data_IF_191142466738
#
_entry.id   IF_191142466738
#
_cell.length_a   1.000
_cell.length_b   1.000
_cell.length_c   1.000
_cell.angle_alpha   90.00
_cell.angle_beta   90.00
_cell.angle_gamma   90.00
#
_symmetry.space_group_name_H-M   'P 1'
#
loop_
_entity.id
_entity.type
_entity.pdbx_description
1 polymer ?
#
# COMPACT_ATOMS: atom_id res chain seq x y z
N UNK A 1 12.54 -4.76 -1.04
CA UNK A 1 13.42 -4.78 -0.22
C UNK A 1 13.55 -4.43 0.93
N UNK A 2 13.23 -2.82 0.83
CA UNK A 2 13.83 -2.11 1.99
C UNK A 2 13.03 -2.49 3.26
N UNK A 3 11.97 -2.68 2.73
CA UNK A 3 10.25 -2.56 3.88
C UNK A 3 10.61 -3.90 4.79
N UNK A 4 10.87 -5.17 3.70
CA UNK A 4 11.40 -6.16 4.50
C UNK A 4 12.59 -6.12 5.24
N UNK A 5 13.30 -5.95 4.68
CA UNK A 5 15.03 -5.74 5.83
C UNK A 5 14.31 -5.00 7.07
N UNK A 6 13.69 -3.70 7.15
CA UNK A 6 13.52 -3.06 8.35
C UNK A 6 12.42 -3.65 8.89
N UNK A 7 11.43 -4.68 8.41
CA UNK A 7 10.77 -5.65 9.55
C UNK A 7 11.62 -6.22 10.11
N UNK A 8 12.24 -7.44 9.08
CA UNK A 8 12.81 -8.28 9.33
C UNK A 8 13.65 -8.11 10.72
N UNK A 9 14.22 -6.92 10.71
CA UNK A 9 15.49 -6.36 11.75
C UNK A 9 14.66 -5.88 13.00
N UNK A 10 13.57 -5.10 12.79
CA UNK A 10 12.74 -5.43 13.87
C UNK A 10 12.34 -6.05 14.34
N UNK A 11 11.75 -7.18 13.53
CA UNK A 11 11.55 -8.32 14.91
C UNK A 11 12.80 -9.24 14.96
N UNK A 12 13.91 -9.15 14.93
CA UNK A 12 15.19 -9.51 15.46
C UNK A 12 15.46 -9.27 16.83
N UNK A 13 15.09 -7.80 17.15
CA UNK A 13 15.15 -6.80 17.90
C UNK A 13 14.00 -7.08 19.19
N UNK A 14 13.36 -8.00 18.76
CA UNK A 14 11.66 -8.64 19.81
C UNK A 14 10.81 -7.91 19.92
N UNK A 15 10.89 -7.22 18.80
CA UNK A 15 9.25 -6.85 18.79
C UNK A 15 8.38 -7.72 18.45
N UNK A 16 6.98 -7.60 18.61
CA UNK A 16 5.81 -8.53 18.10
C UNK A 16 6.03 -8.41 16.45
N UNK A 17 5.57 -9.43 15.65
CA UNK A 17 5.52 -9.78 14.46
C UNK A 17 4.05 -8.78 13.82
N UNK A 18 3.46 -8.67 14.86
CA UNK A 18 2.16 -8.16 14.00
C UNK A 18 2.10 -6.93 14.92
N UNK A 19 2.71 -6.45 15.31
CA UNK A 19 3.40 -4.71 15.89
C UNK A 19 3.98 -4.49 14.81
N UNK A 20 4.81 -5.11 13.88
CA UNK A 20 6.12 -4.70 13.13
C UNK A 20 5.52 -4.53 11.71
N UNK A 21 4.49 -5.54 11.30
CA UNK A 21 3.69 -5.57 10.24
C UNK A 21 2.75 -4.76 9.98
N UNK A 22 2.13 -4.03 11.20
CA UNK A 22 1.06 -2.97 11.22
C UNK A 22 1.59 -2.00 11.09
N UNK A 23 2.67 -1.27 11.69
CA UNK A 23 3.69 -0.11 11.66
C UNK A 23 4.25 0.39 10.25
N UNK A 24 4.80 -1.16 9.79
CA UNK A 24 5.51 -1.11 8.46
C UNK A 24 4.17 -0.70 7.38
N UNK A 25 3.30 -1.09 7.31
CA UNK A 25 2.19 -1.07 6.73
C UNK A 25 1.76 0.16 6.63
N UNK A 26 1.10 0.36 8.05
CA UNK A 26 0.57 1.88 8.22
C UNK A 26 1.69 3.20 7.60
N UNK A 27 2.80 3.15 7.98
CA UNK A 27 4.04 4.33 7.53
C UNK A 27 3.91 4.29 6.00
N UNK A 28 3.84 3.29 5.20
CA UNK A 28 4.12 2.88 3.91
C UNK A 28 2.74 3.48 3.18
N UNK A 29 1.33 3.25 4.09
CA UNK A 29 0.13 3.62 3.33
C UNK A 29 -0.05 5.08 3.51
N UNK A 30 -0.46 5.35 4.91
CA UNK A 30 -0.46 6.89 5.19
C UNK A 30 0.35 7.94 4.61
N UNK A 31 1.89 7.49 4.97
CA UNK A 31 2.78 8.00 4.72
C UNK A 31 2.72 8.87 2.56
N UNK A 32 2.44 7.51 2.09
CA UNK A 32 2.08 7.59 0.26
C UNK A 32 0.84 8.48 0.21
N UNK A 33 0.03 7.95 1.19
CA UNK A 33 -1.58 9.27 1.23
C UNK A 33 -1.56 10.72 1.33
N UNK A 34 -0.29 10.74 1.91
CA UNK A 34 0.02 12.55 2.28
C UNK A 34 0.65 13.15 1.31
N UNK A 35 1.88 12.28 0.92
CA UNK A 35 2.63 12.47 -0.34
C UNK A 35 1.46 12.50 -1.48
N UNK A 36 0.43 11.95 -1.61
CA UNK A 36 -0.46 12.19 -3.01
C UNK A 36 -1.32 12.72 -2.57
N UNK A 37 -2.15 13.66 -1.39
CA UNK A 37 -2.93 14.52 -0.88
C UNK A 37 -2.31 15.76 -1.41
N UNK A 38 -0.76 15.71 -1.09
CA UNK A 38 -0.20 17.68 -1.68
C UNK A 38 0.06 17.42 -3.37
N UNK A 39 0.04 16.72 -4.39
CA UNK A 39 0.12 16.83 -5.39
C UNK A 39 -0.74 17.35 -6.31
N UNK A 40 -1.91 17.87 -6.07
CA UNK A 40 -2.85 18.87 -6.13
C UNK A 40 -2.51 20.25 -6.11
N UNK A 41 -1.55 20.52 -5.53
CA UNK A 41 -1.26 21.78 -5.09
C UNK A 41 -0.02 22.20 -5.25
N UNK A 42 0.82 21.34 -6.29
CA UNK A 42 1.95 21.94 -6.83
C UNK A 42 1.62 22.23 -8.20
N UNK A 43 2.85 23.64 -8.24
CA UNK A 43 2.64 24.03 -9.80
C UNK A 43 4.52 23.53 -10.07
N UNK A 44 5.17 23.13 -9.65
CA UNK A 44 6.29 22.94 -10.11
C UNK A 44 6.06 20.91 -10.52
N UNK A 45 6.84 21.17 -12.15
CA UNK A 45 6.60 19.39 -11.95
C UNK A 45 7.82 18.44 -11.33
N UNK A 46 8.54 19.43 -10.84
CA UNK A 46 10.22 18.62 -10.19
C UNK A 46 9.14 18.23 -9.09
N UNK A 47 8.37 19.05 -8.39
CA UNK A 47 8.06 18.39 -7.13
C UNK A 47 6.66 17.49 -7.26
N UNK A 48 5.95 17.54 -8.26
CA UNK A 48 5.21 16.53 -8.50
C UNK A 48 6.02 14.93 -8.75
N UNK A 49 7.06 15.63 -9.69
CA UNK A 49 7.98 14.07 -9.64
C UNK A 49 8.51 12.97 -8.71
N UNK A 50 8.81 13.92 -7.38
CA UNK A 50 9.56 14.00 -6.09
C UNK A 50 8.29 13.47 -5.11
N UNK A 51 7.27 14.41 -4.96
CA UNK A 51 5.86 13.46 -4.27
C UNK A 51 5.66 11.99 -5.01
N UNK A 52 5.49 12.08 -5.91
CA UNK A 52 5.41 10.19 -6.66
C UNK A 52 6.56 9.51 -6.29
N UNK A 53 7.50 9.77 -6.79
CA UNK A 53 8.86 9.15 -6.20
C UNK A 53 8.53 8.78 -4.90
N UNK A 54 8.32 9.59 -3.79
CA UNK A 54 8.35 9.33 -2.26
C UNK A 54 7.56 8.64 -2.11
N UNK A 55 5.85 8.72 -3.04
CA UNK A 55 4.56 7.62 -2.81
C UNK A 55 4.94 6.22 -3.30
N UNK A 56 5.77 6.07 -4.27
CA UNK A 56 6.54 4.77 -4.42
C UNK A 56 7.08 3.74 -3.62
N UNK A 57 8.40 4.94 -3.06
CA UNK A 57 9.22 4.40 -1.96
C UNK A 57 8.48 3.97 -0.84
N UNK A 58 7.70 4.96 -0.49
CA UNK A 58 6.46 4.35 0.77
C UNK A 58 5.68 3.30 0.64
N UNK A 59 5.02 2.97 -0.84
CA UNK A 59 4.49 1.66 -0.89
C UNK A 59 5.15 0.90 -1.00
N UNK A 60 6.73 0.54 -1.55
CA UNK A 60 7.28 -0.25 -1.32
C UNK A 60 7.75 -0.79 -0.45
N UNK A 61 7.72 0.58 0.94
CA UNK A 61 7.85 -0.07 2.29
C UNK A 61 6.95 -1.00 2.69
N UNK A 62 5.72 -0.65 2.60
CA UNK A 62 4.07 -1.17 2.85
C UNK A 62 4.49 -2.66 2.89
N UNK A 63 4.69 -3.01 1.59
CA UNK A 63 5.53 -4.23 1.05
C UNK A 63 5.63 -5.28 2.04
N UNK A 64 6.87 -4.40 2.75
CA UNK A 64 7.36 -5.48 4.31
C UNK A 64 6.38 -5.66 5.05
N UNK A 65 5.19 -5.18 5.31
CA UNK A 65 3.94 -5.02 6.22
C UNK A 65 3.23 -6.16 5.41
N UNK A 66 1.91 -5.75 4.71
CA UNK A 66 1.14 -6.98 4.16
C UNK A 66 1.95 -8.07 2.94
N UNK A 67 2.82 -8.10 2.18
CA UNK A 67 3.12 -8.51 1.64
C UNK A 67 3.84 -9.97 2.08
N UNK A 68 4.48 -10.19 3.07
CA UNK A 68 4.59 -10.64 4.19
C UNK A 68 4.12 -11.62 4.83
N UNK A 69 3.13 -10.86 5.43
CA UNK A 69 2.25 -11.42 6.02
C UNK A 69 0.74 -12.48 5.42
N UNK A 70 1.27 -12.62 3.87
CA UNK A 70 0.40 -13.76 3.62
C UNK A 70 1.11 -15.14 4.27
N UNK A 71 2.56 -14.90 4.10
CA UNK A 71 3.44 -16.52 4.88
C UNK A 71 2.80 -16.40 6.18
N UNK A 72 3.09 -15.38 6.67
CA UNK A 72 2.65 -15.58 8.34
C UNK A 72 1.07 -16.05 8.18
N UNK A 73 -0.14 -16.28 7.68
CA UNK A 73 -1.18 -16.47 7.79
C UNK A 73 -1.11 -17.88 7.60
N UNK A 74 -0.68 -18.63 6.89
CA UNK A 74 -0.62 -19.90 5.89
C UNK A 74 0.47 -20.03 5.04
N UNK A 75 1.82 -20.52 5.79
CA UNK A 75 2.65 -20.98 5.45
C UNK A 75 2.86 -22.46 4.28
N UNK A 76 1.98 -23.49 4.52
CA UNK A 76 1.97 -23.94 3.26
C UNK A 76 0.42 -23.49 2.19
N UNK A 77 0.40 -22.73 2.20
CA UNK A 77 -0.95 -22.35 1.35
C UNK A 77 -0.36 -20.91 0.51
N UNK A 78 0.75 -20.68 1.05
CA UNK A 78 1.05 -19.00 1.02
C UNK A 78 0.73 -18.39 -0.54
N UNK A 79 1.51 -19.58 -1.39
CA UNK A 79 1.51 -19.75 -3.11
C UNK A 79 0.24 -18.85 -3.46
N UNK A 80 -1.15 -19.89 -3.24
CA UNK A 80 -2.29 -19.38 -3.75
C UNK A 80 -3.19 -18.22 -2.71
N UNK A 81 -2.63 -18.01 -1.24
CA UNK A 81 -3.35 -16.73 -1.09
C UNK A 81 -2.45 -15.53 -1.89
N UNK A 82 -1.01 -15.71 -2.10
CA UNK A 82 -0.72 -14.50 -2.73
C UNK A 82 -1.26 -14.84 -4.33
N UNK A 83 -1.00 -15.73 -5.01
CA UNK A 83 -2.04 -15.83 -6.16
C UNK A 83 -3.20 -15.74 -6.45
N UNK A 84 -3.89 -15.83 -5.31
CA UNK A 84 -5.57 -14.76 -5.32
C UNK A 84 -5.72 -13.92 -4.73
N UNK A 85 -4.51 -13.23 -3.90
CA UNK A 85 -4.65 -11.47 -3.97
C UNK A 85 -4.05 -11.23 -4.84
N UNK A 86 -3.00 -11.30 -5.60
CA UNK A 86 -2.35 -10.80 -6.39
C UNK A 86 -3.72 -11.41 -7.74
N UNK A 87 -4.23 -11.94 -8.22
CA UNK A 87 -5.11 -11.88 -9.26
C UNK A 87 -6.23 -10.36 -9.24
N UNK A 88 -6.88 -10.24 -7.73
CA UNK A 88 -7.66 -9.44 -7.62
C UNK A 88 -6.92 -7.96 -7.66
N UNK A 89 -5.73 -7.96 -7.48
CA UNK A 89 -4.64 -6.93 -7.43
C UNK A 89 -4.38 -6.71 -9.22
N UNK A 90 -4.17 -7.54 -10.01
CA UNK A 90 -4.46 -7.06 -11.50
C UNK A 90 -5.70 -6.61 -11.86
N UNK A 91 -6.82 -6.99 -11.45
CA UNK A 91 -8.19 -6.64 -11.73
C UNK A 91 -8.27 -5.15 -11.83
N UNK A 92 -7.88 -4.79 -10.22
CA UNK A 92 -7.61 -3.29 -9.90
C UNK A 92 -6.72 -2.41 -10.88
N UNK A 93 -5.66 -3.39 -10.99
CA UNK A 93 -4.33 -2.42 -12.35
C UNK A 93 -5.00 -2.42 -13.88
N UNK A 94 -6.00 -2.75 -13.89
CA UNK A 94 -6.55 -3.04 -15.30
C UNK A 94 -7.50 -1.83 -15.44
N UNK A 95 -8.79 -1.86 -14.42
CA UNK A 95 -9.57 -0.88 -13.94
C UNK A 95 -9.45 0.92 -13.73
N UNK A 96 -8.26 0.51 -12.94
CA UNK A 96 -8.02 2.18 -12.43
C UNK A 96 -7.53 2.86 -13.23
N UNK A 97 -6.89 2.87 -14.71
CA UNK A 97 -6.44 3.53 -15.73
C UNK A 97 -7.23 4.17 -16.61
N UNK A 98 -8.53 3.16 -16.51
CA UNK A 98 -9.74 3.29 -17.26
C UNK A 98 -10.78 4.26 -16.50
N UNK A 99 -10.32 4.17 -15.49
CA UNK A 99 -11.41 5.13 -14.44
C UNK A 99 -10.76 6.20 -14.54
N UNK A 100 -9.67 6.51 -14.07
CA UNK A 100 -8.97 7.72 -13.79
C UNK A 100 -9.00 8.48 -15.36
N UNK A 101 -8.71 8.22 -16.34
CA UNK A 101 -9.06 8.28 -17.52
C UNK A 101 -10.69 9.12 -18.18
N UNK A 102 -11.98 7.86 -17.72
CA UNK A 102 -13.07 8.69 -17.93
C UNK A 102 -13.54 9.88 -16.53
N UNK A 103 -12.89 9.78 -15.43
CA UNK A 103 -13.10 11.11 -14.30
C UNK A 103 -12.22 12.16 -14.90
N UNK A 104 -10.98 12.07 -15.61
CA UNK A 104 -10.15 13.17 -16.15
C UNK A 104 -11.22 13.98 -17.30
N UNK A 105 -11.57 12.45 -18.27
CA UNK A 105 -12.50 12.95 -19.79
C UNK A 105 -13.92 14.07 -18.89
N UNK A 106 -14.88 13.51 -18.00
CA UNK A 106 -15.71 14.01 -17.49
C UNK A 106 -15.63 15.47 -16.65
N UNK A 107 -14.53 15.32 -15.66
CA UNK A 107 -14.20 16.35 -15.22
C UNK A 107 -13.30 17.18 -15.60
N UNK A 108 -12.17 17.07 -16.41
CA UNK A 108 -11.07 17.85 -16.23
C UNK A 108 -10.06 17.69 -15.27
N UNK A 109 -10.47 17.01 -14.34
CA UNK A 109 -10.07 17.29 -12.53
C UNK A 109 -8.94 16.28 -12.45
N UNK A 110 -7.83 16.61 -12.01
CA UNK A 110 -7.14 15.98 -11.60
C UNK A 110 -6.62 15.63 -10.17
N UNK A 111 -7.01 16.86 -9.70
CA UNK A 111 -7.16 16.78 -7.77
C UNK A 111 -8.29 16.31 -7.77
N UNK A 112 -9.35 15.35 -8.30
CA UNK A 112 -10.32 14.31 -7.81
C UNK A 112 -9.92 13.10 -8.26
N UNK A 113 -8.74 12.98 -9.01
CA UNK A 113 -7.81 11.41 -9.33
C UNK A 113 -7.39 10.99 -8.37
N UNK A 114 -6.42 12.21 -7.58
CA UNK A 114 -5.48 12.43 -6.68
C UNK A 114 -5.95 12.13 -5.17
N UNK A 115 -6.95 12.62 -4.85
CA UNK A 115 -7.96 12.42 -4.07
C UNK A 115 -8.62 11.56 -3.47
N UNK A 116 -8.86 10.96 -4.97
CA UNK A 116 -9.74 9.14 -4.65
C UNK A 116 -8.51 8.32 -4.49
N UNK A 117 -7.69 8.60 -5.02
CA UNK A 117 -7.01 7.95 -4.72
C UNK A 117 -5.64 7.29 -3.05
N UNK A 118 -5.88 8.60 -2.80
CA UNK A 118 -5.60 9.21 -1.72
C UNK A 118 -6.37 8.42 -0.28
N UNK A 119 -8.12 8.58 -0.90
CA UNK A 119 -8.53 8.11 0.07
C UNK A 119 -8.93 6.44 0.20
N UNK A 120 -8.54 5.71 -1.41
CA UNK A 120 -7.93 4.09 -1.17
C UNK A 120 -6.78 3.95 -0.40
N UNK A 121 -5.54 4.44 -0.34
CA UNK A 121 -4.62 4.35 0.36
C UNK A 121 -5.32 4.79 1.89
N UNK A 122 -5.64 5.81 1.96
CA UNK A 122 -5.84 5.87 3.82
C UNK A 122 -6.89 4.67 3.81
N UNK A 123 -8.06 4.55 3.30
CA UNK A 123 -8.82 3.25 3.35
C UNK A 123 -8.42 1.89 4.41
N UNK A 124 -7.54 1.86 3.29
CA UNK A 124 -6.43 0.09 2.81
C UNK A 124 -5.39 0.34 4.35
N UNK A 125 -5.04 1.25 4.61
CA UNK A 125 -4.08 1.49 5.37
C UNK A 125 -4.68 1.30 6.88
N UNK A 126 -6.06 1.95 7.30
CA UNK A 126 -7.00 1.47 7.86
C UNK A 126 -7.61 0.25 8.42
N UNK A 127 -7.89 -0.21 7.15
CA UNK A 127 -8.09 -1.50 7.39
C UNK A 127 -7.15 -2.25 7.51
N UNK A 128 -6.09 -2.79 7.33
CA UNK A 128 -5.30 -3.46 7.53
C UNK A 128 -5.06 -3.13 8.81
N UNK A 129 -4.51 -2.05 9.37
CA UNK A 129 -4.71 -1.76 10.89
C UNK A 129 -5.43 -2.58 11.92
N UNK A 130 -6.76 -2.50 11.37
CA UNK A 130 -7.53 -3.69 12.16
C UNK A 130 -8.07 -4.80 12.22
N UNK A 131 -7.97 -5.20 11.02
CA UNK A 131 -8.33 -6.54 10.56
C UNK A 131 -6.52 -7.35 10.29
N UNK A 132 -5.73 -6.92 10.28
CA UNK A 132 -4.63 -7.71 9.94
C UNK A 132 -4.05 -8.16 11.13
N UNK A 133 -4.08 -9.96 11.05
CA UNK A 133 -3.58 -10.77 12.05
C UNK A 133 -2.08 -11.68 11.18
N UNK A 134 -1.71 -12.16 12.94
CA UNK A 134 -0.27 -13.19 12.27
C UNK A 134 -0.70 -14.92 12.64
N UNK A 135 -1.57 -14.87 13.44
CA UNK A 135 -2.38 -16.00 13.52
C UNK A 135 -1.83 -17.17 12.23
N UNK A 136 -1.68 -18.48 12.42
CA UNK A 136 -1.95 -19.56 11.37
C UNK A 136 -3.39 -19.82 11.23
N UNK A 137 -3.82 -19.32 10.26
CA UNK A 137 -4.83 -19.47 9.88
C UNK A 137 -5.60 -20.39 9.09
N UNK A 138 -4.47 -21.17 8.52
CA UNK A 138 -4.79 -21.98 7.55
C UNK A 138 -3.32 -23.26 7.68
N UNK A 139 -4.09 -24.08 8.03
CA UNK A 139 -3.00 -25.42 8.69
C UNK A 139 -2.60 -26.75 7.26
#
# INVERSE_FOLDING_TARGET
ISGGYLADSLIKKGFQVLIVRKAVNTIGFLGGAACLSMIPFQDSYISIIVLLSFTNALSGIAVGGFGVNHADLGPKYTGSIVGFAGGIGMIAAIISPIVAGLILELTGSWFLIFNISTFILVFGGIFYLFFADTKIQFE
#
